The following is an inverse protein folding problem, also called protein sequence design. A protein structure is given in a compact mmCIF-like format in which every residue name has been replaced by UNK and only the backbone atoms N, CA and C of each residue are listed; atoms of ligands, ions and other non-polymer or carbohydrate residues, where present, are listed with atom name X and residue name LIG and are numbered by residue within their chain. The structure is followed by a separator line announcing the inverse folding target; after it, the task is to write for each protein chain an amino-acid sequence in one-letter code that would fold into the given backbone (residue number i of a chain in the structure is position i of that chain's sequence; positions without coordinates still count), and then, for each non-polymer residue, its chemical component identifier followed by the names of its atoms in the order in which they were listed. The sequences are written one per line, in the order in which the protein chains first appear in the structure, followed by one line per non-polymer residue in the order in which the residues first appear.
data_IF_329517329382
#
_entry.id   IF_329517329382
#
_cell.length_a   1.000
_cell.length_b   1.000
_cell.length_c   1.000
_cell.angle_alpha   90.00
_cell.angle_beta   90.00
_cell.angle_gamma   90.00
#
_symmetry.space_group_name_H-M   'P 1'
#
loop_
_entity.id
_entity.type
_entity.pdbx_description
1 polymer ?
#
# COMPACT_ATOMS: atom_id res chain seq x y z
N UNK A 1 -6.68 -18.26 6.61
CA UNK A 1 -7.79 -17.60 6.09
C UNK A 1 -7.36 -16.23 6.24
N UNK A 2 -7.98 -15.51 5.93
CA UNK A 2 -7.76 -14.24 6.04
C UNK A 2 -8.25 -13.52 7.48
N UNK A 3 -6.97 -12.95 7.83
CA UNK A 3 -6.92 -12.12 9.69
C UNK A 3 -7.85 -11.28 9.32
N UNK A 4 -9.37 -11.12 10.44
CA UNK A 4 -10.21 -10.51 10.53
C UNK A 4 -9.53 -9.93 12.04
N UNK A 5 -9.60 -7.99 11.66
CA UNK A 5 -9.92 -7.07 12.54
C UNK A 5 -10.58 -6.53 13.29
N UNK A 6 -11.13 -6.25 14.42
CA UNK A 6 -11.92 -5.37 14.47
C UNK A 6 -11.76 -4.52 16.08
N UNK A 7 -12.15 -3.45 15.83
CA UNK A 7 -12.38 -2.67 17.06
C UNK A 7 -12.88 -2.85 18.44
N UNK A 8 -12.27 -2.57 19.43
CA UNK A 8 -13.17 -2.34 20.37
C UNK A 8 -13.65 -4.12 21.18
N UNK A 9 -13.07 -4.77 20.70
CA UNK A 9 -13.30 -6.21 20.78
C UNK A 9 -12.16 -7.17 22.81
N UNK A 10 -12.94 -7.10 23.79
CA UNK A 10 -12.64 -7.71 24.79
C UNK A 10 -13.27 -8.25 25.63
N UNK A 11 -12.85 -9.66 25.61
CA UNK A 11 -13.79 -9.99 27.10
C UNK A 11 -12.71 -10.79 27.80
N UNK A 12 -13.20 -11.19 29.10
CA UNK A 12 -12.42 -12.57 29.62
C UNK A 12 -12.17 -13.48 29.70
N UNK A 13 -11.62 -14.00 30.33
CA UNK A 13 -11.47 -15.91 30.70
C UNK A 13 -10.79 -16.09 31.56
N UNK A 14 -11.01 -17.48 32.36
CA UNK A 14 -10.74 -18.10 33.57
C UNK A 14 -10.10 -19.44 32.78
N UNK A 15 -10.07 -19.51 31.83
CA UNK A 15 -9.46 -21.03 31.19
C UNK A 15 -7.67 -20.92 31.77
N UNK A 16 -7.29 -22.15 32.32
CA UNK A 16 -5.85 -22.27 32.69
C UNK A 16 -4.97 -23.42 31.36
N UNK A 17 -4.06 -23.29 31.50
CA UNK A 17 -2.99 -24.09 30.80
C UNK A 17 -2.51 -23.32 29.52
N UNK A 18 -2.34 -24.16 28.46
CA UNK A 18 -1.63 -23.32 27.39
C UNK A 18 -2.59 -23.73 26.32
N UNK A 19 -4.38 -24.36 26.62
CA UNK A 19 -5.27 -24.62 25.68
C UNK A 19 -5.72 -23.44 24.87
N UNK A 20 -6.79 -23.68 24.42
CA UNK A 20 -7.89 -22.74 23.63
C UNK A 20 -8.40 -22.36 25.10
N UNK A 21 -8.23 -21.27 24.71
CA UNK A 21 -9.33 -20.28 26.28
C UNK A 21 -10.73 -19.82 25.66
N UNK A 22 -11.57 -20.33 26.52
CA UNK A 22 -13.00 -19.89 26.44
C UNK A 22 -13.38 -18.39 26.88
N UNK A 23 -13.68 -17.83 26.12
CA UNK A 23 -14.59 -16.47 26.64
C UNK A 23 -15.93 -15.85 27.09
N UNK A 24 -15.91 -15.60 27.97
CA UNK A 24 -16.92 -15.78 28.71
C UNK A 24 -17.11 -14.27 29.94
N UNK A 25 -16.49 -13.40 29.63
CA UNK A 25 -16.91 -11.91 30.28
C UNK A 25 -16.82 -10.68 29.37
N UNK A 26 -18.12 -10.49 29.66
CA UNK A 26 -18.31 -9.28 28.50
C UNK A 26 -17.75 -7.84 29.42
N UNK A 27 -17.24 -7.24 28.69
CA UNK A 27 -16.56 -5.39 29.43
C UNK A 27 -18.26 -4.56 28.55
N UNK A 28 -18.67 -3.92 29.44
CA UNK A 28 -19.81 -3.10 28.59
C UNK A 28 -19.66 -1.82 27.92
N UNK A 29 -18.08 -1.37 27.93
CA UNK A 29 -17.35 -0.39 26.75
C UNK A 29 -17.22 -1.18 25.41
N UNK A 30 -17.20 -2.65 24.91
CA UNK A 30 -16.24 -3.33 24.11
C UNK A 30 -17.54 -4.59 23.95
N UNK A 31 -17.15 -4.50 22.69
CA UNK A 31 -17.75 -6.01 21.89
C UNK A 31 -17.42 -6.80 22.27
N UNK A 32 -18.28 -8.29 22.29
CA UNK A 32 -17.46 -9.69 22.61
C UNK A 32 -17.35 -10.02 21.03
N UNK A 33 -16.29 -10.93 20.97
CA UNK A 33 -15.39 -11.87 19.75
C UNK A 33 -17.11 -12.18 18.83
N UNK A 34 -17.67 -12.81 19.72
CA UNK A 34 -18.94 -13.14 18.65
C UNK A 34 -20.22 -12.03 17.77
N UNK A 35 -19.51 -10.81 18.52
CA UNK A 35 -20.71 -9.90 17.77
C UNK A 35 -19.56 -9.52 16.53
N UNK A 36 -18.88 -9.74 16.12
CA UNK A 36 -18.09 -9.48 15.11
C UNK A 36 -17.19 -10.64 14.00
N UNK A 37 -16.78 -11.84 14.63
CA UNK A 37 -16.59 -13.00 14.42
C UNK A 37 -17.48 -14.00 13.90
N UNK A 38 -17.17 -14.91 13.01
CA UNK A 38 -17.85 -16.09 12.68
C UNK A 38 -16.92 -17.10 12.93
N UNK A 39 -17.60 -18.24 13.36
CA UNK A 39 -16.77 -19.74 13.65
C UNK A 39 -15.71 -19.77 12.21
N UNK A 40 -14.77 -20.25 12.60
CA UNK A 40 -13.99 -20.43 11.73
C UNK A 40 -13.08 -18.85 11.34
N UNK A 41 -13.20 -17.82 11.98
CA UNK A 41 -12.44 -16.51 11.68
C UNK A 41 -11.13 -16.60 12.41
N UNK A 42 -10.42 -16.20 11.50
CA UNK A 42 -9.14 -15.92 12.43
C UNK A 42 -8.51 -14.34 12.78
N UNK A 43 -8.02 -14.21 13.76
CA UNK A 43 -7.67 -12.78 14.13
C UNK A 43 -6.54 -12.94 14.92
N UNK A 44 -5.64 -11.75 15.30
CA UNK A 44 -4.62 -11.64 15.98
C UNK A 44 -5.74 -11.33 17.62
N UNK A 45 -4.86 -11.46 18.56
CA UNK A 45 -5.39 -11.41 19.72
C UNK A 45 -4.08 -10.89 21.09
N UNK A 46 -4.26 -10.71 22.14
CA UNK A 46 -3.46 -10.34 23.23
C UNK A 46 -4.19 -11.02 24.55
N UNK A 47 -3.45 -11.71 25.18
CA UNK A 47 -4.04 -12.61 26.39
C UNK A 47 -3.64 -11.69 27.56
N UNK A 48 -3.76 -11.08 28.51
CA UNK A 48 -2.83 -10.57 29.68
C UNK A 48 -3.35 -10.76 31.45
N UNK A 49 -2.72 -10.74 32.00
CA UNK A 49 -2.87 -10.82 33.48
C UNK A 49 -2.28 -10.14 34.42
N UNK A 50 -2.45 -10.15 35.71
CA UNK A 50 -1.19 -9.45 36.35
C UNK A 50 0.09 -9.62 36.43
N UNK A 51 0.31 -10.74 35.66
CA UNK A 51 2.10 -11.48 35.57
C UNK A 51 2.10 -11.37 34.03
N UNK A 52 1.42 -11.70 33.18
CA UNK A 52 1.82 -12.98 32.08
C UNK A 52 1.18 -11.93 30.85
N UNK A 53 1.75 -12.07 30.05
CA UNK A 53 1.31 -11.53 28.25
C UNK A 53 1.37 -12.72 27.63
N UNK A 54 0.66 -12.80 26.54
CA UNK A 54 0.88 -13.05 25.15
C UNK A 54 -0.05 -12.61 24.09
N UNK A 55 0.61 -12.54 23.21
CA UNK A 55 -0.01 -11.86 21.88
C UNK A 55 0.43 -13.04 20.55
N UNK A 56 -0.93 -13.28 19.80
CA UNK A 56 -0.44 -14.45 18.93
C UNK A 56 -1.76 -13.84 17.78
N UNK A 57 -1.90 -15.46 16.89
CA UNK A 57 -2.95 -15.79 16.30
C UNK A 57 -3.48 -16.69 16.62
N UNK A 58 -4.98 -16.52 16.68
CA UNK A 58 -5.79 -17.85 16.96
C UNK A 58 -7.25 -17.65 15.71
N UNK A 59 -7.84 -18.88 15.88
CA UNK A 59 -9.44 -19.31 15.03
C UNK A 59 -10.23 -19.16 16.25
N UNK A 60 -11.28 -18.65 16.41
CA UNK A 60 -12.66 -18.16 16.49
C UNK A 60 -13.50 -19.37 16.70
N UNK A 61 -14.27 -19.91 17.36
CA UNK A 61 -15.27 -20.59 17.06
C UNK A 61 -15.81 -21.62 17.85
N UNK A 62 -17.06 -20.94 18.71
CA UNK A 62 -18.40 -21.06 19.43
C UNK A 62 -18.32 -20.61 20.98
N UNK A 63 -17.85 -19.64 20.71
CA UNK A 63 -17.18 -18.68 21.72
C UNK A 63 -15.75 -18.90 22.76
N UNK A 64 -15.43 -19.53 22.03
CA UNK A 64 -13.52 -20.54 22.19
C UNK A 64 -12.60 -19.33 21.53
N UNK A 65 -11.56 -19.66 22.08
CA UNK A 65 -10.38 -18.55 20.65
C UNK A 65 -9.29 -19.80 20.78
N UNK A 66 -8.89 -20.44 19.74
CA UNK A 66 -7.13 -21.32 19.82
C UNK A 66 -5.80 -20.06 20.07
N UNK A 67 -5.71 -20.91 20.03
CA UNK A 67 -3.40 -19.76 20.02
C UNK A 67 -2.92 -20.29 19.30
N UNK A 68 -3.09 -20.53 17.73
CA UNK A 68 -2.67 -21.17 17.38
C UNK A 68 -0.92 -20.85 16.90
N UNK A 69 -0.64 -19.29 16.87
CA UNK A 69 0.90 -18.88 16.39
C UNK A 69 0.96 -17.99 18.16
N UNK A 70 1.65 -17.56 18.46
CA UNK A 70 2.41 -16.78 19.56
C UNK A 70 3.33 -16.06 18.63
N UNK A 71 3.40 -14.63 18.91
CA UNK A 71 4.26 -13.88 18.31
C UNK A 71 5.51 -13.24 19.16
N UNK A 72 4.61 -13.07 20.79
CA UNK A 72 5.16 -12.85 21.53
C UNK A 72 4.82 -13.10 23.13
N UNK A 73 5.62 -13.84 24.20
CA UNK A 73 4.69 -13.64 25.04
C UNK A 73 6.12 -13.25 26.61
N UNK A 74 5.47 -13.50 27.90
CA UNK A 74 6.01 -13.32 29.28
C UNK A 74 7.17 -14.63 29.13
N UNK A 75 6.58 -15.86 28.16
CA UNK A 75 7.49 -17.20 28.72
C UNK A 75 7.83 -17.25 27.40
N UNK A 76 8.93 -16.02 26.90
CA UNK A 76 9.71 -16.67 26.13
C UNK A 76 9.70 -17.06 24.71
N UNK A 77 8.39 -15.82 24.16
CA UNK A 77 7.62 -16.09 22.86
C UNK A 77 6.90 -17.77 22.66
N UNK A 78 6.73 -18.76 23.79
CA UNK A 78 6.00 -19.22 23.85
C UNK A 78 4.51 -19.25 24.18
N UNK A 79 3.62 -20.39 23.93
CA UNK A 79 2.63 -20.43 24.89
C UNK A 79 2.68 -20.05 26.66
N UNK A 80 1.94 -19.24 27.21
CA UNK A 80 1.62 -18.78 28.27
C UNK A 80 0.49 -20.23 28.85
N UNK A 81 1.24 -20.52 30.19
CA UNK A 81 0.04 -21.63 31.34
C UNK A 81 -0.44 -20.52 31.71
N UNK A 82 -1.71 -20.72 31.17
CA UNK A 82 -2.31 -19.54 32.24
C UNK A 82 -3.08 -20.21 33.30
N UNK A 83 -3.21 -18.83 34.45
CA UNK A 83 -4.02 -18.82 36.10
C UNK A 83 -4.61 -18.31 36.32
N UNK A 84 -5.82 -18.51 36.69
CA UNK A 84 -6.66 -17.54 37.11
C UNK A 84 -7.83 -16.68 35.70
N UNK A 85 -8.11 -15.78 36.53
CA UNK A 85 -8.53 -15.09 35.40
C UNK A 85 -7.90 -14.23 34.58
N UNK A 86 -8.16 -14.03 33.14
CA UNK A 86 -7.25 -12.97 32.15
C UNK A 86 -7.86 -12.11 31.26
N UNK A 87 -7.69 -11.37 30.57
CA UNK A 87 -8.38 -10.62 29.55
C UNK A 87 -8.13 -10.68 28.23
N UNK A 88 -8.83 -11.21 27.42
CA UNK A 88 -8.35 -11.38 25.90
C UNK A 88 -9.09 -10.31 25.40
N UNK A 89 -8.80 -9.19 24.10
CA UNK A 89 -8.93 -8.44 23.22
C UNK A 89 -7.70 -8.56 21.94
N UNK A 90 -8.58 -8.24 20.83
CA UNK A 90 -8.26 -8.07 19.47
C UNK A 90 -7.29 -6.98 19.27
N UNK A 91 -6.26 -7.29 18.80
CA UNK A 91 -5.14 -6.57 18.83
C UNK A 91 -4.23 -6.54 17.32
N UNK A 92 -3.52 -5.49 16.75
CA UNK A 92 -2.51 -5.54 15.75
C UNK A 92 -1.00 -5.85 16.38
N UNK A 93 -0.61 -7.13 16.38
CA UNK A 93 0.54 -7.04 16.64
C UNK A 93 1.85 -6.48 15.87
N UNK A 94 2.97 -5.72 16.94
CA UNK A 94 4.01 -4.67 16.51
C UNK A 94 4.67 -5.44 15.29
N UNK A 95 4.69 -6.97 14.99
CA UNK A 95 5.41 -7.81 14.40
C UNK A 95 4.95 -7.92 13.35
N UNK A 96 3.91 -7.64 12.79
CA UNK A 96 2.76 -7.63 11.88
C UNK A 96 2.32 -6.24 11.45
N UNK A 97 2.59 -5.29 12.13
CA UNK A 97 1.99 -3.89 11.31
C UNK A 97 3.34 -3.56 10.39
N UNK A 98 2.82 -2.70 9.26
CA UNK A 98 3.85 -1.77 8.56
C UNK A 98 3.84 -0.23 9.49
N UNK A 99 5.40 -0.31 10.06
CA UNK A 99 5.91 0.78 10.56
C UNK A 99 6.74 1.73 9.80
N UNK A 100 7.41 2.69 9.90
CA UNK A 100 8.36 3.75 9.54
C UNK A 100 9.79 3.18 10.40
N UNK A 101 11.09 2.59 9.99
CA UNK A 101 11.76 2.82 10.13
C UNK A 101 12.75 3.96 10.87
N UNK A 102 13.58 4.83 11.40
CA UNK A 102 13.84 5.86 12.17
C UNK A 102 14.13 6.74 10.83
N UNK A 103 14.84 6.43 9.62
CA UNK A 103 14.95 7.16 8.70
C UNK A 103 13.64 7.96 8.07
N UNK A 104 12.16 7.33 8.51
CA UNK A 104 11.13 7.63 7.92
C UNK A 104 10.47 6.90 6.30
N UNK A 105 11.49 5.35 6.26
CA UNK A 105 11.10 4.28 5.58
C UNK A 105 10.35 3.38 5.39
N UNK A 106 9.74 3.22 4.86
CA UNK A 106 8.57 1.88 5.00
C UNK A 106 9.92 0.57 4.54
N UNK A 107 9.84 -0.21 5.73
CA UNK A 107 10.60 -1.83 5.03
C UNK A 107 10.31 -3.16 5.61
N UNK A 108 10.94 -3.72 5.17
CA UNK A 108 10.43 -5.57 5.34
C UNK A 108 8.91 -5.85 4.39
N UNK A 109 8.54 -4.58 3.46
CA UNK A 109 7.65 -5.35 2.84
C UNK A 109 8.41 -6.30 1.60
N UNK A 110 7.55 -7.86 1.74
CA UNK A 110 8.20 -8.97 0.94
C UNK A 110 7.13 -8.07 -0.32
N UNK A 111 5.98 -8.50 -0.59
CA UNK A 111 5.28 -7.75 -2.05
C UNK A 111 3.89 -6.70 -1.46
N UNK A 112 3.72 -6.16 -2.22
CA UNK A 112 2.56 -4.88 -1.87
C UNK A 112 1.34 -5.69 -3.03
N UNK A 113 0.33 -5.56 -2.91
CA UNK A 113 -1.08 -6.08 -3.50
C UNK A 113 -1.84 -4.36 -3.80
N UNK A 114 -2.18 -3.85 -4.82
CA UNK A 114 -2.80 -3.29 -5.01
C UNK A 114 -4.28 -3.62 -5.27
N UNK A 115 -5.46 -2.62 -4.44
CA UNK A 115 -6.69 -2.81 -4.50
C UNK A 115 -6.96 -2.60 -5.88
N UNK A 116 -7.64 -4.04 -6.61
CA UNK A 116 -7.87 -3.80 -7.98
C UNK A 116 -9.26 -3.22 -8.13
N UNK A 117 -9.80 -2.49 -9.51
CA UNK A 117 -11.22 -1.54 -9.88
C UNK A 117 -11.59 -0.44 -9.43
N UNK A 118 -9.99 0.62 -8.61
CA UNK A 118 -10.66 1.48 -8.08
C UNK A 118 -9.50 2.37 -8.61
N UNK A 119 -9.65 3.53 -9.36
CA UNK A 119 -8.93 4.43 -10.14
C UNK A 119 -8.94 5.76 -8.73
N UNK A 120 -7.53 5.79 -8.37
CA UNK A 120 -7.32 6.97 -6.99
C UNK A 120 -7.68 8.42 -7.96
N UNK A 121 -7.71 9.37 -6.88
CA UNK A 121 -8.19 10.88 -7.29
C UNK A 121 -6.46 11.42 -7.38
N UNK A 122 -6.16 11.83 -8.85
CA UNK A 122 -5.10 12.37 -8.96
C UNK A 122 -4.38 13.05 -7.38
N UNK A 123 -2.96 12.78 -7.50
CA UNK A 123 -1.86 13.52 -6.60
C UNK A 123 -0.90 12.94 -7.14
N UNK A 124 0.45 14.05 -7.20
CA UNK A 124 1.69 13.63 -7.93
C UNK A 124 2.24 12.47 -6.62
N UNK A 125 3.12 11.70 -7.47
CA UNK A 125 3.79 10.79 -7.17
C UNK A 125 2.99 9.83 -6.72
N UNK A 126 1.69 9.73 -6.53
CA UNK A 126 0.84 8.31 -6.26
C UNK A 126 1.12 7.17 -6.89
N UNK A 127 1.43 6.01 -6.79
CA UNK A 127 1.52 4.99 -7.25
C UNK A 127 0.17 4.15 -6.74
N UNK A 128 -0.24 3.14 -8.12
CA UNK A 128 -1.16 2.27 -8.05
C UNK A 128 -1.31 1.53 -9.35
N UNK A 129 -2.46 0.69 -8.66
CA UNK A 129 -2.43 -0.60 -10.74
C UNK A 129 -3.51 0.39 -10.98
N UNK A 130 -3.14 0.59 -12.31
CA UNK A 130 -4.12 0.97 -13.69
C UNK A 130 -5.11 -0.57 -13.73
N UNK A 131 -6.44 -0.63 -13.75
CA UNK A 131 -7.43 -1.65 -14.19
C UNK A 131 -7.07 -1.93 -15.74
N UNK A 132 -7.22 -0.64 -16.78
CA UNK A 132 -7.67 -0.37 -18.04
C UNK A 132 -6.19 -0.67 -18.58
N UNK A 133 -5.06 -0.41 -18.73
CA UNK A 133 -4.15 -0.62 -18.89
C UNK A 133 -3.13 -1.97 -18.56
N UNK A 134 -3.52 -3.08 -17.61
CA UNK A 134 -3.37 -3.87 -16.98
C UNK A 134 -1.70 -3.57 -16.61
N UNK A 135 -1.51 -2.30 -15.66
CA UNK A 135 -0.23 -1.68 -15.13
C UNK A 135 0.05 -1.17 -14.26
N UNK A 136 1.14 -1.15 -13.28
CA UNK A 136 1.72 -0.52 -12.27
C UNK A 136 1.97 0.83 -12.88
N UNK A 137 1.12 1.71 -12.82
CA UNK A 137 0.86 2.99 -12.72
C UNK A 137 1.12 4.47 -12.06
N UNK A 138 1.89 5.68 -12.45
CA UNK A 138 2.51 6.61 -11.14
C UNK A 138 1.55 7.81 -12.23
N UNK A 139 0.90 8.62 -11.11
CA UNK A 139 0.82 10.13 -11.76
C UNK A 139 2.30 10.69 -10.52
N UNK A 140 2.39 11.51 -12.67
CA UNK A 140 3.41 12.39 -12.23
C UNK A 140 3.08 14.00 -11.84
N UNK A 141 3.95 14.93 -12.47
CA UNK A 141 3.66 16.44 -12.15
C UNK A 141 2.58 16.82 -12.96
N UNK A 142 2.40 16.37 -13.73
CA UNK A 142 1.13 16.43 -14.88
C UNK A 142 -0.23 15.51 -14.31
N UNK A 143 -0.97 16.41 -14.49
CA UNK A 143 -2.63 15.84 -13.67
C UNK A 143 -3.32 15.14 -15.03
N UNK A 144 -3.10 14.96 -16.16
CA UNK A 144 -3.51 14.76 -17.78
C UNK A 144 -2.40 13.33 -17.84
N UNK A 145 -1.75 13.21 -16.93
CA UNK A 145 -0.17 12.09 -17.85
C UNK A 145 -0.21 11.28 -16.35
N UNK A 146 -0.12 9.81 -17.07
CA UNK A 146 -0.60 8.89 -16.18
C UNK A 146 1.24 7.82 -17.05
N UNK A 147 1.95 7.91 -16.27
CA UNK A 147 3.11 6.86 -16.55
C UNK A 147 2.38 5.09 -16.24
N UNK A 148 2.38 4.30 -17.18
CA UNK A 148 2.70 3.18 -17.21
C UNK A 148 3.73 1.89 -17.14
N UNK A 149 3.97 1.89 -16.09
CA UNK A 149 5.56 1.23 -15.83
C UNK A 149 5.59 0.28 -16.72
N UNK A 150 6.90 0.50 -17.35
CA UNK A 150 6.77 -1.48 -18.19
C UNK A 150 6.26 -1.27 -19.90
N UNK A 151 5.08 -0.32 -20.08
CA UNK A 151 4.43 0.12 -21.03
C UNK A 151 4.88 1.33 -22.03
N UNK A 152 5.17 2.11 -20.92
CA UNK A 152 5.80 3.73 -21.71
C UNK A 152 6.55 3.79 -21.37
N UNK A 153 7.95 4.42 -21.93
CA UNK A 153 8.86 5.00 -21.55
C UNK A 153 8.51 6.56 -21.83
N UNK A 154 8.94 7.62 -21.09
CA UNK A 154 8.53 8.89 -21.15
C UNK A 154 10.03 9.69 -21.33
N UNK A 155 10.06 10.71 -21.71
CA UNK A 155 11.40 11.52 -21.33
C UNK A 155 10.50 12.97 -21.20
N UNK A 156 10.85 13.46 -20.11
CA UNK A 156 10.43 15.34 -19.91
C UNK A 156 11.61 15.98 -20.68
N UNK A 157 10.66 16.62 -21.28
CA UNK A 157 10.98 17.63 -22.02
C UNK A 157 10.86 19.23 -21.84
N UNK A 158 11.53 20.06 -22.44
CA UNK A 158 11.19 21.50 -22.27
C UNK A 158 10.88 21.98 -23.90
N UNK A 159 9.55 22.42 -23.95
CA UNK A 159 9.34 23.58 -24.99
C UNK A 159 9.88 24.70 -24.99
N UNK A 160 10.89 25.14 -26.02
CA UNK A 160 11.60 26.70 -26.11
C UNK A 160 11.21 26.90 -27.41
N UNK A 161 10.10 26.52 -28.50
CA UNK A 161 10.05 27.05 -29.46
C UNK A 161 9.37 27.89 -29.82
N UNK A 162 8.38 28.74 -28.83
CA UNK A 162 7.45 29.79 -29.20
C UNK A 162 6.21 29.34 -29.18
N UNK A 163 5.96 28.33 -29.98
CA UNK A 163 4.50 27.93 -30.11
C UNK A 163 4.30 27.20 -28.92
N UNK A 164 3.04 26.65 -28.68
CA UNK A 164 2.63 25.47 -28.01
C UNK A 164 2.54 23.93 -28.81
N UNK A 165 3.42 23.39 -28.11
CA UNK A 165 3.16 22.07 -29.28
C UNK A 165 2.10 21.11 -28.97
N UNK A 166 1.64 20.44 -29.86
CA UNK A 166 -0.12 20.10 -29.06
C UNK A 166 0.12 18.62 -28.79
N UNK A 167 -0.74 18.11 -28.22
CA UNK A 167 -0.83 16.66 -27.79
C UNK A 167 -0.48 15.95 -29.51
N UNK A 168 0.03 14.86 -29.20
CA UNK A 168 0.12 14.27 -30.60
C UNK A 168 1.14 14.44 -31.81
N UNK A 169 1.94 15.42 -31.54
CA UNK A 169 2.50 16.55 -32.00
C UNK A 169 4.09 15.38 -32.09
N UNK A 170 4.57 15.40 -33.69
CA UNK A 170 6.23 14.31 -33.35
C UNK A 170 7.38 15.64 -33.23
N UNK A 171 7.88 15.86 -32.28
CA UNK A 171 8.99 16.71 -31.86
C UNK A 171 10.11 15.90 -32.09
N UNK A 172 11.24 16.93 -32.23
CA UNK A 172 12.90 16.57 -31.79
C UNK A 172 13.14 17.06 -30.88
N UNK A 173 14.63 16.30 -30.88
CA UNK A 173 15.66 17.46 -29.66
C UNK A 173 16.44 18.49 -30.38
N UNK A 174 16.77 19.78 -29.90
CA UNK A 174 16.98 20.75 -30.49
C UNK A 174 18.22 21.54 -29.57
N UNK A 175 18.20 21.08 -28.31
CA UNK A 175 19.46 21.42 -27.50
C UNK A 175 18.98 20.66 -26.28
N UNK A 176 19.70 21.22 -25.22
CA UNK A 176 19.37 21.04 -23.51
C UNK A 176 19.31 21.96 -22.57
N UNK A 177 18.54 22.14 -21.72
CA UNK A 177 18.82 23.01 -20.37
C UNK A 177 18.86 22.09 -19.54
N UNK A 178 20.56 21.96 -18.54
CA UNK A 178 20.72 20.80 -17.72
C UNK A 178 20.07 19.72 -18.13
N UNK A 179 19.59 18.73 -17.53
CA UNK A 179 19.75 17.61 -18.15
C UNK A 179 18.26 17.42 -18.85
N UNK A 180 17.35 18.57 -18.97
CA UNK A 180 16.23 18.05 -19.72
C UNK A 180 16.42 18.50 -21.09
N UNK A 181 16.34 17.81 -21.98
CA UNK A 181 16.14 18.20 -23.68
C UNK A 181 15.38 19.08 -23.76
N UNK A 182 15.48 19.73 -24.38
CA UNK A 182 14.77 20.87 -25.49
C UNK A 182 14.15 20.63 -26.76
N UNK A 183 12.87 20.22 -27.10
CA UNK A 183 12.50 19.94 -27.74
C UNK A 183 11.68 21.22 -29.09
N UNK A 184 11.68 21.04 -30.00
CA UNK A 184 10.59 21.81 -30.94
C UNK A 184 9.97 20.73 -31.90
N UNK A 185 8.90 21.19 -32.70
CA UNK A 185 8.12 20.39 -33.56
C UNK A 185 9.57 19.49 -35.19
N UNK A 186 9.27 18.60 -35.31
CA UNK A 186 9.62 17.46 -35.91
C UNK A 186 8.92 18.05 -37.31
N UNK A 187 9.82 18.72 -38.79
CA UNK A 187 9.83 19.05 -39.65
C UNK A 187 10.12 18.14 -40.68
N UNK A 188 9.36 17.40 -41.80
CA UNK A 188 10.04 16.75 -42.48
C UNK A 188 11.08 17.48 -44.27
N UNK A 189 11.42 18.41 -43.77
CA UNK A 189 11.72 19.07 -45.06
C UNK A 189 13.97 18.72 -45.00
N UNK A 190 14.26 18.56 -44.76
CA UNK A 190 15.64 17.94 -44.21
C UNK A 190 15.93 17.04 -43.41
N UNK A 191 17.02 16.20 -43.35
CA UNK A 191 17.37 15.33 -42.91
C UNK A 191 17.72 15.51 -41.27
N UNK A 192 17.82 16.72 -40.84
CA UNK A 192 18.47 17.34 -39.28
C UNK A 192 16.89 17.64 -38.81
N UNK A 193 16.25 18.09 -39.54
CA UNK A 193 14.67 18.48 -38.84
C UNK A 193 13.22 17.47 -38.83
N UNK A 194 13.63 16.28 -39.54
CA UNK A 194 13.00 15.10 -39.62
C UNK A 194 13.56 14.19 -38.60
N UNK A 195 14.37 14.39 -37.57
CA UNK A 195 14.99 13.40 -36.43
C UNK A 195 14.21 13.34 -35.70
N UNK A 196 13.02 11.84 -35.51
CA UNK A 196 11.94 12.47 -34.28
C UNK A 196 12.76 11.89 -33.20
N UNK A 197 12.01 12.17 -32.19
CA UNK A 197 12.64 11.63 -30.50
C UNK A 197 11.00 10.85 -30.30
N UNK A 198 10.16 11.66 -30.58
CA UNK A 198 8.65 11.23 -29.84
C UNK A 198 7.71 11.60 -30.17
N UNK A 199 6.16 11.84 -29.67
CA UNK A 199 5.10 12.10 -29.65
C UNK A 199 4.92 13.30 -28.20
N UNK A 200 4.60 14.30 -28.52
CA UNK A 200 3.96 15.02 -27.21
C UNK A 200 2.75 14.44 -26.59
N UNK A 201 2.78 13.85 -25.35
CA UNK A 201 1.76 13.19 -24.61
C UNK A 201 0.35 14.29 -24.37
N UNK A 202 0.60 15.50 -24.01
CA UNK A 202 -0.42 16.54 -23.81
C UNK A 202 0.17 17.91 -24.56
N UNK A 203 -0.53 19.13 -24.56
CA UNK A 203 -0.34 20.66 -24.37
C UNK A 203 0.96 20.55 -23.81
N UNK A 204 2.34 21.23 -25.04
CA UNK A 204 3.30 22.05 -23.98
C UNK A 204 3.45 23.45 -23.68
N UNK A 205 2.93 23.90 -23.07
CA UNK A 205 3.36 25.46 -23.00
C UNK A 205 4.40 26.07 -23.92
N UNK A 206 4.71 26.92 -24.44
CA UNK A 206 5.83 27.91 -24.16
C UNK A 206 6.64 27.92 -23.45
N UNK A 207 7.85 28.16 -23.01
CA UNK A 207 8.76 27.43 -21.56
C UNK A 207 8.04 26.56 -20.67
N UNK A 208 7.21 25.55 -21.03
CA UNK A 208 7.18 24.74 -20.17
C UNK A 208 7.77 23.60 -20.31
N UNK A 209 7.64 22.61 -18.99
CA UNK A 209 8.16 21.66 -19.02
C UNK A 209 6.73 20.60 -19.70
N UNK A 210 7.22 19.18 -20.28
CA UNK A 210 6.06 18.13 -20.72
C UNK A 210 6.70 17.04 -20.78
N UNK A 211 6.07 15.97 -21.49
CA UNK A 211 5.93 14.89 -21.51
C UNK A 211 6.29 14.35 -23.03
N UNK A 212 7.12 13.59 -23.84
CA UNK A 212 7.21 13.00 -24.78
C UNK A 212 7.10 11.30 -24.96
N UNK A 213 6.36 10.50 -25.17
CA UNK A 213 6.75 9.21 -25.35
C UNK A 213 7.56 9.13 -26.42
N UNK A 214 8.40 8.45 -25.87
CA UNK A 214 9.98 7.38 -27.14
C UNK A 214 9.32 6.26 -27.48
N UNK A 215 9.87 5.71 -28.81
CA UNK A 215 9.10 4.40 -29.59
C UNK A 215 10.85 3.55 -29.10
#
# INVERSE_FOLDING_TARGET
MPIRLRDRVKQGTVSAGTGTVTLSTSFGSFQDFSDVLSDGDATYYAIENTTDFEVGEGTYSGNTLSRDQVFSSSNGDSLVSLAGTSTVFITYPASKSVHLNGSGNVTGIECLDFKLGVTPEYAEGRVFYDNVSHALAVYNDEADITLQVGQEEYLRVRNNSGPTILNGEVVRIVGSQGTNPIVELAIATDFNSSNVVGLATHDIENNSFGYVTTF
#
